data_IF_518419739631
#
_entry.id   IF_518419739631
#
_cell.length_a   1.000
_cell.length_b   1.000
_cell.length_c   1.000
_cell.angle_alpha   90.00
_cell.angle_beta   90.00
_cell.angle_gamma   90.00
#
_symmetry.space_group_name_H-M   'P 1'
#
loop_
_entity.id
_entity.type
_entity.pdbx_description
1 polymer ?
#
# COMPACT_ATOMS: atom_id res chain seq x y z
N UNK A 1 20.07 -17.34 -11.72
CA UNK A 1 18.98 -16.78 -11.71
C UNK A 1 18.72 -15.87 -12.80
N UNK A 2 17.96 -16.65 -13.46
CA UNK A 2 17.21 -15.45 -14.66
C UNK A 2 16.64 -14.42 -14.65
N UNK A 3 16.30 -13.38 -14.87
CA UNK A 3 16.37 -11.63 -14.27
C UNK A 3 15.56 -11.41 -15.05
N UNK A 4 15.42 -11.62 -15.97
CA UNK A 4 13.84 -11.87 -17.78
C UNK A 4 13.19 -12.68 -17.32
N UNK A 5 13.32 -13.71 -16.46
CA UNK A 5 12.04 -15.14 -16.30
C UNK A 5 10.87 -14.18 -15.74
N UNK A 6 9.95 -13.57 -15.44
CA UNK A 6 9.01 -13.48 -14.51
C UNK A 6 8.30 -14.53 -13.88
N UNK A 7 7.88 -15.34 -12.96
CA UNK A 7 7.17 -16.24 -12.99
C UNK A 7 5.79 -16.14 -12.62
N UNK A 8 5.64 -14.89 -12.33
CA UNK A 8 4.37 -14.30 -12.06
C UNK A 8 3.40 -14.24 -13.40
N UNK A 9 2.09 -14.51 -13.85
CA UNK A 9 1.27 -13.84 -14.63
C UNK A 9 0.56 -12.60 -13.95
N UNK A 10 -0.54 -12.20 -15.02
CA UNK A 10 -0.78 -10.78 -14.36
C UNK A 10 -1.62 -11.06 -13.49
N UNK A 11 -2.27 -12.67 -13.08
CA UNK A 11 -3.46 -13.21 -12.10
C UNK A 11 -2.37 -12.80 -10.77
N UNK A 12 -1.19 -13.42 -10.73
CA UNK A 12 -0.56 -13.85 -9.40
C UNK A 12 -0.11 -11.66 -9.25
N UNK A 13 -0.03 -11.13 -9.64
CA UNK A 13 -0.11 -9.65 -9.44
C UNK A 13 -1.01 -9.05 -9.03
N UNK A 14 -2.38 -9.28 -9.91
CA UNK A 14 -3.53 -9.06 -9.03
C UNK A 14 -3.69 -9.48 -7.95
N UNK A 15 -3.75 -10.94 -7.19
CA UNK A 15 -3.66 -11.30 -5.89
C UNK A 15 -3.23 -10.72 -5.43
N UNK A 16 -1.70 -10.55 -5.55
CA UNK A 16 -0.69 -9.99 -4.57
C UNK A 16 -1.31 -8.25 -4.05
N UNK A 17 -1.46 -7.44 -5.07
CA UNK A 17 -1.92 -6.29 -5.26
C UNK A 17 -3.08 -6.82 -4.10
N UNK A 18 -3.92 -7.59 -3.88
CA UNK A 18 -5.16 -7.54 -3.43
C UNK A 18 -4.87 -7.54 -2.27
N UNK A 19 -4.32 -9.02 -1.89
CA UNK A 19 -3.39 -8.59 -0.27
C UNK A 19 -2.78 -7.72 0.20
N UNK A 20 -2.31 -6.75 -0.59
CA UNK A 20 -1.52 -5.80 -0.09
C UNK A 20 -2.42 -4.44 0.20
N UNK A 21 -3.50 -3.89 -0.68
CA UNK A 21 -4.93 -3.48 -0.30
C UNK A 21 -5.83 -3.90 0.73
N UNK A 22 -5.75 -5.01 1.17
CA UNK A 22 -6.86 -5.74 2.25
C UNK A 22 -5.83 -6.17 3.00
N UNK A 23 -4.83 -5.68 3.28
CA UNK A 23 -3.73 -6.42 4.61
C UNK A 23 -4.21 -6.09 5.80
N UNK A 24 -4.14 -7.35 6.66
CA UNK A 24 -4.67 -7.62 8.19
C UNK A 24 -6.32 -8.35 7.82
N UNK A 25 -7.04 -8.17 7.16
CA UNK A 25 -8.06 -8.70 6.40
C UNK A 25 -7.96 -10.17 6.02
N UNK A 26 -8.43 -11.17 7.10
CA UNK A 26 -8.84 -12.71 6.54
C UNK A 26 -9.89 -12.73 5.34
N UNK A 27 -9.32 -13.20 3.69
CA UNK A 27 -10.41 -13.03 3.24
C UNK A 27 -10.66 -14.94 2.36
N UNK A 28 -11.64 -14.96 2.04
CA UNK A 28 -12.18 -16.46 2.04
C UNK A 28 -11.96 -16.37 0.33
N UNK A 29 -11.39 -17.84 -0.76
CA UNK A 29 -11.61 -18.14 -1.97
C UNK A 29 -12.45 -17.36 -2.66
N UNK A 30 -13.70 -17.82 -2.15
CA UNK A 30 -14.85 -17.07 -3.43
C UNK A 30 -15.45 -15.42 -2.99
N UNK A 31 -14.82 -14.92 -1.91
CA UNK A 31 -14.56 -13.36 -1.89
C UNK A 31 -13.59 -12.81 -2.40
N UNK A 32 -12.36 -13.31 -2.85
CA UNK A 32 -10.83 -12.98 -3.66
C UNK A 32 -11.72 -13.31 -4.92
N UNK A 33 -12.12 -14.38 -5.69
CA UNK A 33 -12.86 -14.73 -7.26
C UNK A 33 -13.59 -13.72 -7.42
N UNK A 34 -14.73 -13.18 -6.51
CA UNK A 34 -15.63 -11.65 -6.55
C UNK A 34 -15.05 -10.48 -6.89
N UNK A 35 -14.28 -10.28 -6.01
CA UNK A 35 -13.36 -9.20 -6.38
C UNK A 35 -12.33 -9.18 -7.29
N UNK A 36 -11.91 -10.01 -8.38
CA UNK A 36 -11.09 -10.33 -9.10
C UNK A 36 -11.15 -10.27 -10.68
N UNK A 37 -12.88 -10.40 -10.32
CA UNK A 37 -13.91 -11.19 -11.47
C UNK A 37 -13.35 -12.74 -12.18
N UNK A 38 -12.84 -13.51 -11.20
CA UNK A 38 -12.50 -14.57 -12.04
C UNK A 38 -13.21 -16.01 -10.99
N UNK A 39 -12.41 -17.36 -11.50
CA UNK A 39 -13.73 -18.18 -10.54
C UNK A 39 -12.36 -18.71 -9.10
N UNK A 40 -13.16 -19.14 -8.58
CA UNK A 40 -12.43 -19.96 -7.44
C UNK A 40 -11.78 -20.70 -7.73
N UNK A 41 -11.93 -21.46 -8.96
CA UNK A 41 -11.07 -22.57 -9.49
C UNK A 41 -9.39 -21.47 -9.96
N UNK A 42 -9.22 -21.14 -10.45
CA UNK A 42 -8.42 -20.14 -10.87
C UNK A 42 -8.18 -19.43 -9.81
N UNK A 43 -8.30 -18.63 -8.62
CA UNK A 43 -8.11 -18.30 -7.48
C UNK A 43 -6.71 -19.39 -7.34
N UNK A 44 -7.65 -20.29 -6.64
CA UNK A 44 -7.20 -22.04 -5.81
C UNK A 44 -5.43 -22.08 -7.09
N UNK A 45 -5.46 -22.13 -7.76
CA UNK A 45 -4.35 -22.80 -8.65
C UNK A 45 -3.17 -22.14 -8.91
N UNK A 46 -3.54 -20.45 -8.66
CA UNK A 46 -2.60 -18.90 -8.52
C UNK A 46 -2.14 -18.94 -7.41
N UNK A 47 -3.31 -19.16 -5.85
CA UNK A 47 -2.56 -18.58 -4.84
C UNK A 47 -1.21 -19.79 -4.26
N UNK A 48 -1.17 -21.15 -4.89
CA UNK A 48 -0.16 -21.73 -4.88
C UNK A 48 1.46 -20.97 -4.87
N UNK A 49 1.30 -20.21 -5.60
CA UNK A 49 2.92 -19.93 -5.91
C UNK A 49 3.15 -18.91 -5.24
N UNK A 50 2.26 -18.07 -4.94
CA UNK A 50 2.22 -16.73 -3.76
C UNK A 50 2.39 -17.55 -2.24
N UNK A 51 1.87 -18.33 -2.23
CA UNK A 51 2.23 -19.29 -0.79
C UNK A 51 3.59 -20.04 -0.86
N UNK A 52 4.15 -20.77 -1.92
CA UNK A 52 5.59 -21.51 -2.22
C UNK A 52 5.94 -20.22 -1.61
N UNK A 53 5.74 -19.03 -2.31
CA UNK A 53 6.95 -17.80 -1.85
C UNK A 53 7.14 -17.06 -0.42
N UNK A 54 5.94 -17.41 0.06
CA UNK A 54 5.92 -17.38 1.27
C UNK A 54 5.37 -15.74 1.72
N UNK A 55 4.37 -15.55 0.81
CA UNK A 55 3.88 -14.07 0.61
C UNK A 55 2.45 -13.93 0.97
N UNK A 56 1.81 -15.06 1.06
CA UNK A 56 0.49 -15.58 1.58
C UNK A 56 0.39 -16.29 2.54
N UNK A 57 -0.33 -16.42 3.86
CA UNK A 57 -1.09 -17.32 4.72
C UNK A 57 -2.22 -18.11 3.85
N UNK A 58 -1.88 -19.27 4.16
CA UNK A 58 -3.56 -20.16 3.23
C UNK A 58 -3.53 -21.30 4.84
N UNK A 59 -4.98 -21.15 4.98
CA UNK A 59 -5.45 -21.77 6.53
C UNK A 59 -6.52 -22.78 6.11
N UNK A 60 -6.81 -23.86 5.53
CA UNK A 60 -7.72 -24.53 5.92
C UNK A 60 -8.90 -25.04 7.36
N UNK A 61 -9.84 -24.64 7.21
CA UNK A 61 -10.71 -24.86 8.14
C UNK A 61 -10.86 -26.32 8.55
N UNK A 62 -10.41 -26.73 9.87
CA UNK A 62 -10.84 -28.23 10.49
C UNK A 62 -12.41 -28.65 10.25
N UNK A 63 -13.15 -27.96 10.08
CA UNK A 63 -14.56 -28.13 10.36
C UNK A 63 -15.17 -27.77 9.11
N UNK A 64 -15.34 -26.61 8.54
CA UNK A 64 -15.74 -26.01 7.25
C UNK A 64 -14.80 -26.33 6.35
N UNK A 65 -15.15 -26.40 5.43
CA UNK A 65 -14.28 -26.99 3.46
C UNK A 65 -13.74 -25.50 3.13
N UNK A 66 -13.48 -24.25 4.11
CA UNK A 66 -13.39 -22.89 3.42
C UNK A 66 -11.75 -22.86 3.70
N UNK A 67 -11.42 -22.12 2.86
CA UNK A 67 -9.90 -21.56 2.76
C UNK A 67 -9.64 -19.81 2.99
N UNK A 68 -9.12 -19.92 4.52
CA UNK A 68 -8.51 -18.41 4.98
C UNK A 68 -7.20 -18.00 4.47
N UNK A 69 -7.56 -17.00 3.89
CA UNK A 69 -6.15 -16.53 3.08
C UNK A 69 -6.12 -15.13 3.30
N UNK A 70 -5.18 -14.81 3.88
CA UNK A 70 -4.26 -13.45 4.23
C UNK A 70 -2.59 -12.95 4.02
N UNK A 71 -2.46 -11.78 3.72
CA UNK A 71 -1.04 -11.41 3.50
C UNK A 71 0.12 -11.74 4.72
N UNK A 72 0.71 -12.36 4.48
CA UNK A 72 2.20 -12.82 4.97
C UNK A 72 2.77 -11.83 5.50
N UNK A 73 2.59 -11.15 6.72
CA UNK A 73 3.05 -9.43 7.51
C UNK A 73 4.34 -10.18 8.10
N UNK A 74 4.63 -11.63 8.69
CA UNK A 74 5.41 -11.87 9.49
C UNK A 74 7.16 -11.84 8.14
N UNK A 75 6.45 -11.67 7.04
CA UNK A 75 7.73 -12.57 6.12
C UNK A 75 7.84 -10.85 5.70
N UNK A 76 9.56 -10.19 5.80
CA UNK A 76 10.39 -9.07 6.11
C UNK A 76 10.29 -8.78 4.08
N UNK A 77 10.10 -10.21 3.23
CA UNK A 77 10.38 -9.89 1.99
C UNK A 77 8.84 -9.31 1.10
N UNK A 78 7.76 -9.83 2.36
CA UNK A 78 6.78 -9.45 1.61
C UNK A 78 6.47 -7.82 1.98
N UNK A 79 6.90 -7.61 2.84
CA UNK A 79 6.78 -6.03 3.80
C UNK A 79 7.46 -5.25 2.36
N UNK A 80 8.56 -5.37 1.83
CA UNK A 80 9.66 -4.91 1.10
C UNK A 80 8.53 -4.96 -0.33
N UNK A 81 8.16 -6.22 -0.92
CA UNK A 81 7.07 -6.05 -2.39
C UNK A 81 6.02 -5.58 -2.01
N UNK A 82 5.57 -5.64 -1.23
CA UNK A 82 4.12 -4.35 -0.31
C UNK A 82 4.32 -2.94 -0.21
N UNK A 83 5.97 -2.11 0.00
CA UNK A 83 6.04 -1.20 0.15
C UNK A 83 6.13 -0.85 -1.49
N UNK A 84 7.12 -1.69 -2.47
CA UNK A 84 6.64 -1.39 -3.54
C UNK A 84 5.76 -0.99 -4.17
N UNK A 85 4.67 -2.08 -3.96
CA UNK A 85 3.24 -1.78 -4.51
C UNK A 85 2.37 -0.64 -3.77
N UNK A 86 2.53 -0.57 -2.77
CA UNK A 86 1.77 0.88 -2.40
C UNK A 86 2.95 1.82 -2.85
N UNK A 87 3.85 1.89 -3.76
CA UNK A 87 4.44 3.21 -4.53
C UNK A 87 3.82 2.77 -5.36
N UNK A 88 3.91 2.15 -6.02
CA UNK A 88 3.13 2.37 -7.53
C UNK A 88 1.74 2.15 -7.47
N UNK A 89 0.52 1.85 -6.50
CA UNK A 89 -0.76 2.56 -6.52
C UNK A 89 -0.78 3.73 -6.40
N UNK A 90 0.38 4.39 -5.57
CA UNK A 90 0.42 6.26 -5.28
C UNK A 90 0.21 6.68 -6.69
N UNK A 91 1.23 6.21 -7.83
CA UNK A 91 1.62 6.87 -8.83
C UNK A 91 0.52 5.96 -10.24
N UNK A 92 -0.23 5.05 -10.28
CA UNK A 92 -1.87 4.85 -11.13
C UNK A 92 -2.85 4.90 -10.56
N UNK A 93 -2.93 5.27 -9.39
CA UNK A 93 -4.60 6.35 -9.18
C UNK A 93 -4.27 7.72 -9.46
N UNK A 94 -3.30 8.09 -9.84
CA UNK A 94 -2.85 9.86 -10.06
C UNK A 94 -2.30 10.26 -8.95
N UNK A 95 -2.44 9.92 -7.67
CA UNK A 95 -2.08 10.88 -6.52
C UNK A 95 -1.21 11.60 -6.67
N UNK A 96 0.09 11.17 -7.04
CA UNK A 96 1.25 12.03 -7.54
C UNK A 96 1.03 13.38 -8.03
N UNK A 97 0.65 12.90 -9.58
CA UNK A 97 0.07 13.89 -10.64
C UNK A 97 -0.35 14.87 -9.70
N UNK A 98 -1.29 14.64 -8.56
CA UNK A 98 -2.43 15.81 -8.29
C UNK A 98 -1.41 16.70 -7.26
N UNK A 99 -0.70 16.11 -6.44
CA UNK A 99 -0.21 16.55 -5.69
C UNK A 99 0.83 17.17 -6.28
N UNK A 100 1.63 16.81 -6.90
CA UNK A 100 2.60 17.60 -8.27
C UNK A 100 2.25 18.86 -8.55
N UNK A 101 0.70 18.92 -8.80
CA UNK A 101 0.01 20.33 -9.79
C UNK A 101 -0.25 20.88 -8.67
N UNK A 102 -0.71 20.53 -7.97
CA UNK A 102 -1.91 21.45 -6.25
C UNK A 102 -0.32 22.08 -5.90
N UNK A 103 1.05 22.06 -5.60
CA UNK A 103 2.17 22.08 -5.19
C UNK A 103 3.30 21.91 -5.87
N UNK A 104 3.23 22.89 -6.89
CA UNK A 104 4.44 22.97 -7.59
C UNK A 104 5.83 23.85 -6.81
N UNK A 105 6.92 23.09 -6.74
CA UNK A 105 8.13 23.06 -6.47
C UNK A 105 8.45 22.75 -4.94
N UNK A 106 7.06 22.15 -4.09
CA UNK A 106 7.22 21.95 -3.10
C UNK A 106 8.34 20.63 -2.95
N UNK A 107 8.54 20.07 -1.70
CA UNK A 107 8.74 18.61 -1.52
C UNK A 107 7.73 17.85 -0.79
N UNK A 108 7.44 16.90 -1.18
CA UNK A 108 6.57 15.65 -1.19
C UNK A 108 6.95 14.41 -0.89
N UNK A 109 6.95 14.01 0.17
CA UNK A 109 7.15 12.81 0.72
C UNK A 109 6.09 11.86 1.44
N UNK A 110 6.11 10.60 0.84
CA UNK A 110 5.07 9.77 1.67
C UNK A 110 6.25 9.02 2.91
N UNK A 111 5.39 9.35 3.94
CA UNK A 111 5.98 8.68 5.27
C UNK A 111 5.19 7.74 6.13
N UNK A 112 5.72 7.31 6.99
CA UNK A 112 5.03 6.45 8.34
C UNK A 112 5.03 4.99 7.39
N UNK A 113 3.96 4.36 8.03
CA UNK A 113 4.09 2.80 7.81
C UNK A 113 3.32 2.77 6.25
N UNK A 114 2.82 3.26 5.52
CA UNK A 114 2.62 2.65 4.40
C UNK A 114 3.89 2.81 3.31
N UNK A 115 4.70 4.40 3.75
CA UNK A 115 6.24 4.17 3.00
C UNK A 115 6.92 3.09 2.98
N UNK A 116 6.63 2.22 4.41
CA UNK A 116 7.67 0.84 4.94
C UNK A 116 7.00 -0.35 4.49
N UNK A 117 5.34 -0.33 3.90
CA UNK A 117 4.68 -1.53 3.38
C UNK A 117 4.07 -2.31 4.93
N UNK A 118 3.93 -1.59 5.73
CA UNK A 118 3.49 -2.06 7.37
C UNK A 118 1.94 -1.80 7.40
N UNK A 119 1.82 -0.89 6.39
CA UNK A 119 0.01 -0.38 7.16
C UNK A 119 -0.65 -1.85 6.59
N UNK A 120 -2.08 -1.32 7.63
CA UNK A 120 -3.01 -2.15 7.12
C UNK A 120 -4.24 -1.87 7.33
N UNK A 121 -5.02 -2.60 7.00
CA UNK A 121 -6.62 -2.00 6.51
C UNK A 121 -7.65 -3.67 6.82
N UNK A 122 -8.47 -3.25 7.91
CA UNK A 122 -9.23 -4.08 8.45
C UNK A 122 -10.39 -4.40 7.95
N UNK A 123 -11.06 -3.04 7.29
CA UNK A 123 -12.14 -2.78 6.53
C UNK A 123 -12.32 -0.98 6.75
N UNK A 124 -13.88 -1.04 6.28
CA UNK A 124 -14.27 0.95 5.97
C UNK A 124 -14.60 1.36 7.86
N UNK A 125 -15.40 0.43 8.15
CA UNK A 125 -15.99 1.10 9.34
C UNK A 125 -14.96 0.78 10.70
N UNK A 126 -13.78 0.03 10.40
CA UNK A 126 -12.65 -0.08 11.35
C UNK A 126 -11.73 1.06 11.48
N UNK A 127 -11.80 1.55 12.97
CA UNK A 127 -11.19 2.79 13.37
C UNK A 127 -9.62 2.39 13.37
N UNK A 128 -8.84 1.50 13.02
CA UNK A 128 -7.26 1.12 13.32
C UNK A 128 -6.97 1.06 11.71
N UNK A 129 -7.40 1.13 10.72
CA UNK A 129 -6.74 1.29 9.52
C UNK A 129 -5.56 2.29 9.56
N UNK A 130 -4.40 1.74 8.87
CA UNK A 130 -3.63 2.60 8.89
C UNK A 130 -4.02 3.97 7.73
N UNK A 131 -3.32 4.90 7.76
CA UNK A 131 -3.75 5.85 7.35
C UNK A 131 -2.28 6.14 5.86
N UNK A 132 -2.51 7.61 5.26
CA UNK A 132 -1.04 7.26 4.22
C UNK A 132 -0.93 8.62 4.54
N UNK A 133 0.19 8.71 5.06
CA UNK A 133 1.34 10.37 5.60
C UNK A 133 1.87 10.50 4.52
N UNK A 134 1.42 11.78 3.95
CA UNK A 134 2.31 12.57 3.21
C UNK A 134 2.86 13.98 3.99
N UNK A 135 4.09 14.33 3.77
CA UNK A 135 4.63 15.39 4.26
C UNK A 135 4.85 16.48 2.42
N UNK A 136 4.80 17.96 3.20
CA UNK A 136 4.39 18.95 1.79
C UNK A 136 5.27 19.91 2.40
N UNK A 137 6.65 19.70 1.94
CA UNK A 137 8.16 20.91 2.61
C UNK A 137 7.59 22.30 1.63
N UNK A 138 7.46 23.03 1.97
CA UNK A 138 7.73 24.92 1.28
C UNK A 138 6.20 25.12 1.40
N UNK A 139 5.31 24.46 1.90
CA UNK A 139 3.78 25.30 1.52
C UNK A 139 3.25 25.37 2.55
N UNK A 140 2.31 26.28 2.80
CA UNK A 140 1.09 26.34 3.97
C UNK A 140 0.42 26.20 4.06
N UNK A 141 -0.58 25.13 4.81
CA UNK A 141 -1.82 24.51 4.61
C UNK A 141 -2.72 25.16 4.33
N UNK A 142 -3.14 24.14 2.91
CA UNK A 142 -4.79 24.32 1.93
C UNK A 142 -5.41 23.54 2.07
N UNK A 143 -6.65 23.55 1.99
CA UNK A 143 -8.10 22.58 1.54
C UNK A 143 -7.71 21.72 0.39
N UNK A 144 -7.46 20.63 0.24
CA UNK A 144 -8.01 20.18 -1.30
C UNK A 144 -9.10 18.44 -0.70
N UNK A 145 -9.72 18.41 -1.83
CA UNK A 145 -10.54 17.55 -2.15
C UNK A 145 -9.70 16.11 -2.48
N UNK A 146 -9.45 15.55 -1.60
CA UNK A 146 -8.75 13.94 -1.81
C UNK A 146 -9.87 12.51 -1.55
N UNK A 147 -11.20 13.15 -1.85
CA UNK A 147 -12.41 11.79 -1.45
C UNK A 147 -11.72 10.94 -2.81
N UNK A 148 -11.52 11.26 -3.88
CA UNK A 148 -11.37 10.33 -5.18
C UNK A 148 -9.98 9.85 -5.00
N UNK A 149 -9.30 9.88 -4.85
CA UNK A 149 -7.89 9.39 -4.66
C UNK A 149 -8.14 8.26 -3.08
N UNK A 150 -8.56 8.99 -2.20
CA UNK A 150 -8.85 8.26 -0.70
C UNK A 150 -9.87 6.69 -1.06
N UNK A 151 -10.68 6.93 -1.79
CA UNK A 151 -11.70 5.60 -2.70
C UNK A 151 -11.01 5.17 -3.67
N UNK A 152 -10.17 5.28 -4.47
CA UNK A 152 -9.13 4.53 -5.35
C UNK A 152 -8.27 4.23 -4.41
N UNK A 153 -7.35 4.75 -3.30
CA UNK A 153 -6.70 3.59 -2.40
C UNK A 153 -6.89 3.32 -1.29
N UNK A 154 -8.24 3.17 -0.99
CA UNK A 154 -8.84 2.47 0.23
C UNK A 154 -8.18 2.94 1.29
N UNK A 155 -7.66 4.27 1.45
CA UNK A 155 -7.16 4.22 2.71
C UNK A 155 -7.10 6.19 2.79
N UNK A 156 -7.35 6.98 3.97
CA UNK A 156 -7.15 7.75 4.32
C UNK A 156 -5.98 8.72 3.95
N UNK A 157 -5.89 10.04 3.55
CA UNK A 157 -4.53 10.85 3.13
C UNK A 157 -4.25 11.71 3.94
N UNK A 158 -3.69 11.53 5.10
CA UNK A 158 -3.33 13.05 6.02
C UNK A 158 -2.01 13.72 4.67
N UNK A 159 -2.40 14.71 4.42
CA UNK A 159 -1.67 16.16 4.24
C UNK A 159 -0.86 16.76 5.59
N UNK A 160 0.42 16.62 6.22
CA UNK A 160 1.24 17.45 6.70
C UNK A 160 1.81 18.24 6.23
N UNK A 161 1.56 19.59 6.54
CA UNK A 161 2.32 20.81 5.74
C UNK A 161 3.20 21.70 7.12
N UNK A 162 4.76 21.79 6.33
CA UNK A 162 5.91 22.53 6.91
C UNK A 162 6.39 23.38 5.50
N UNK A 163 6.09 24.75 6.71
CA UNK A 163 6.95 25.83 5.56
C UNK A 163 8.71 25.65 5.10
N UNK A 164 9.12 25.08 5.93
CA UNK A 164 10.63 24.28 5.55
C UNK A 164 11.42 23.17 6.76
N UNK A 165 11.67 22.39 6.13
CA UNK A 165 12.61 21.52 6.75
C UNK A 165 13.16 22.00 8.11
N UNK A 166 13.66 22.98 8.30
CA UNK A 166 13.66 23.64 9.64
C UNK A 166 12.76 23.67 10.48
N UNK A 167 11.72 23.65 10.31
CA UNK A 167 10.07 23.97 11.09
C UNK A 167 9.55 22.55 12.01
N UNK A 168 10.27 21.20 10.97
CA UNK A 168 9.64 20.05 11.40
C UNK A 168 10.29 20.02 12.88
N UNK A 169 9.74 18.78 13.90
CA UNK A 169 10.18 18.96 14.83
C UNK A 169 11.17 17.45 14.58
N UNK A 170 12.86 16.86 15.15
CA UNK A 170 13.37 16.32 14.81
C UNK A 170 12.82 14.81 14.83
N UNK A 171 12.59 14.62 15.59
CA UNK A 171 11.39 12.62 15.93
C UNK A 171 10.81 12.64 14.10
N UNK A 172 10.28 13.53 13.97
CA UNK A 172 9.36 13.50 12.88
C UNK A 172 10.20 13.75 11.42
N UNK A 173 11.18 14.48 11.55
CA UNK A 173 11.95 14.78 10.23
C UNK A 173 12.67 13.55 10.07
N UNK A 174 13.23 13.00 11.13
CA UNK A 174 13.53 11.44 11.43
C UNK A 174 12.88 10.00 10.35
N UNK A 175 11.70 10.03 10.75
CA UNK A 175 10.32 9.64 10.19
C UNK A 175 10.29 10.03 8.52
N UNK A 176 9.84 11.50 8.31
CA UNK A 176 9.55 11.69 7.10
C UNK A 176 10.92 11.26 5.98
N UNK A 177 12.86 11.68 6.70
CA UNK A 177 13.16 11.21 5.62
C UNK A 177 13.64 10.03 5.43
N UNK A 178 13.04 8.73 6.33
CA UNK A 178 12.77 7.49 6.36
C UNK A 178 12.30 6.95 5.40
N UNK A 179 11.40 7.85 4.54
CA UNK A 179 9.51 8.20 3.93
C UNK A 179 10.81 7.79 2.25
N UNK A 180 9.20 7.84 1.15
CA UNK A 180 9.68 7.77 -0.46
C UNK A 180 9.92 9.15 -0.66
N UNK A 181 10.59 10.06 -1.09
CA UNK A 181 10.38 11.41 -1.78
C UNK A 181 9.86 10.76 -3.35
N UNK A 182 8.56 11.82 -3.39
CA UNK A 182 8.20 12.08 -4.52
C UNK A 182 8.66 13.25 -5.70
N UNK A 183 9.00 14.02 -5.03
CA UNK A 183 8.83 15.38 -5.98
C UNK A 183 9.99 16.25 -4.98
N UNK A 184 10.99 17.54 -5.47
CA UNK A 184 11.59 17.91 -4.46
C UNK A 184 12.81 17.04 -4.19
N UNK A 185 13.30 18.16 -3.24
CA UNK A 185 14.84 18.01 -2.40
C UNK A 185 14.56 18.11 -1.00
N UNK A 186 15.88 17.55 -0.20
CA UNK A 186 15.65 17.52 1.22
C UNK A 186 17.08 18.53 0.99
N UNK A 187 16.70 20.28 2.23
CA UNK A 187 17.57 20.71 2.42
C UNK A 187 18.49 20.52 3.88
N UNK A 188 19.18 20.06 3.95
CA UNK A 188 19.69 19.98 5.35
C UNK A 188 19.92 21.22 6.18
#
# INVERSE_FOLDING_TARGET
MDTYSLKWTGLHHALFRLFCIKTGRVLNLRGVAKLLKVTPTTVSNSLAVLEKEKLINVKKSKTMNLLSIELNRDNKRTLHLKRTENLKLVYECGLYDFLYNQFPGCTIVVFGSYSRGEDVYFGEEEEHNSDIDIAIVGSKEKEIDLSKLEKSLERKIHLNFYESWKSIHKNLKESILGGILLSGGVEL
#
